data_IF_913652335193
#
_entry.id   IF_913652335193
#
_cell.length_a   1.000
_cell.length_b   1.000
_cell.length_c   1.000
_cell.angle_alpha   90.00
_cell.angle_beta   90.00
_cell.angle_gamma   90.00
#
_symmetry.space_group_name_H-M   'P 1'
#
loop_
_entity.id
_entity.type
_entity.pdbx_description
1 polymer ?
#
# COMPACT_ATOMS: atom_id res chain seq x y z
N UNK A 1 -1.94 -11.27 -6.32
CA UNK A 1 -0.92 -11.13 -7.46
C UNK A 1 0.23 -12.45 -7.74
N UNK A 2 -0.27 -13.72 -7.79
CA UNK A 2 0.48 -14.58 -7.70
C UNK A 2 1.08 -15.49 -8.97
N UNK A 3 1.13 -14.62 -9.74
CA UNK A 3 1.72 -15.01 -11.00
C UNK A 3 2.61 -13.66 -11.79
N UNK A 4 3.90 -14.07 -12.50
CA UNK A 4 4.95 -13.29 -12.87
C UNK A 4 4.09 -12.74 -14.50
N UNK A 5 3.17 -12.99 -14.82
CA UNK A 5 2.29 -11.80 -15.88
C UNK A 5 1.78 -10.81 -15.22
N UNK A 6 0.54 -11.31 -14.37
CA UNK A 6 -0.08 -10.49 -13.68
C UNK A 6 0.59 -9.08 -12.86
N UNK A 7 1.67 -9.89 -11.56
CA UNK A 7 2.38 -8.60 -11.40
C UNK A 7 3.27 -8.10 -12.38
N UNK A 8 3.63 -8.38 -14.03
CA UNK A 8 4.44 -7.01 -14.94
C UNK A 8 2.93 -6.43 -15.00
N UNK A 9 2.41 -6.49 -15.25
CA UNK A 9 0.99 -5.60 -15.78
C UNK A 9 0.23 -4.72 -14.70
N UNK A 10 0.27 -5.42 -14.00
CA UNK A 10 0.04 -4.05 -12.75
C UNK A 10 1.04 -2.92 -12.75
N UNK A 11 2.49 -3.68 -12.38
CA UNK A 11 3.71 -2.63 -13.13
C UNK A 11 3.69 -1.42 -13.68
N UNK A 12 2.95 -1.81 -14.73
CA UNK A 12 2.76 -1.45 -16.02
C UNK A 12 1.54 0.21 -16.17
N UNK A 13 0.74 -0.52 -15.32
CA UNK A 13 -0.62 0.33 -15.58
C UNK A 13 -0.31 1.48 -14.73
N UNK A 14 -0.26 2.51 -15.13
CA UNK A 14 -0.39 3.73 -14.18
C UNK A 14 -1.29 3.87 -13.27
N UNK A 15 -2.32 3.50 -13.13
CA UNK A 15 -2.83 3.87 -11.64
C UNK A 15 -3.11 2.75 -10.73
N UNK A 16 -2.96 1.11 -10.85
CA UNK A 16 -2.90 0.33 -10.10
C UNK A 16 -2.59 0.05 -8.69
N UNK A 17 -1.34 0.76 -8.66
CA UNK A 17 -0.39 0.91 -7.29
C UNK A 17 -1.16 2.54 -6.24
N UNK A 18 -1.79 3.12 -7.33
CA UNK A 18 -2.22 4.18 -6.45
C UNK A 18 -4.06 3.93 -6.41
N UNK A 19 -4.53 2.92 -6.98
CA UNK A 19 -5.84 2.48 -6.24
C UNK A 19 -5.26 1.54 -5.04
N UNK A 20 -4.63 1.18 -5.12
CA UNK A 20 -4.20 0.03 -3.87
C UNK A 20 -4.13 1.09 -3.02
N UNK A 21 -3.16 1.61 -3.08
CA UNK A 21 -2.42 3.00 -2.16
C UNK A 21 -3.93 3.29 -1.73
N UNK A 22 -5.23 3.85 -2.02
CA UNK A 22 -5.95 4.03 -1.68
C UNK A 22 -6.86 3.56 -0.85
N UNK A 23 -6.64 2.03 -0.96
CA UNK A 23 -7.08 0.85 0.22
C UNK A 23 -6.37 0.44 1.58
N UNK A 24 -5.16 1.25 1.28
CA UNK A 24 -5.12 2.00 2.57
C UNK A 24 -6.00 3.17 3.60
N UNK A 25 -6.86 2.27 4.12
CA UNK A 25 -7.57 2.96 4.81
C UNK A 25 -8.13 1.96 6.22
N UNK A 26 -7.43 3.04 7.36
CA UNK A 26 -7.82 1.86 8.94
C UNK A 26 -9.22 2.00 9.22
N UNK A 27 -9.94 3.02 8.34
CA UNK A 27 -11.47 2.47 8.71
C UNK A 27 -12.35 1.25 8.33
N UNK A 28 -11.60 0.40 6.97
CA UNK A 28 -11.94 -0.48 6.59
C UNK A 28 -11.00 -1.50 6.81
N UNK A 29 -10.51 -2.23 8.07
CA UNK A 29 -9.09 -2.91 8.76
C UNK A 29 -9.00 -4.19 7.94
N UNK A 30 -9.67 -4.81 7.65
CA UNK A 30 -9.68 -6.14 7.09
C UNK A 30 -8.78 -5.60 5.31
N UNK A 31 -9.52 -4.52 4.74
CA UNK A 31 -9.13 -4.24 3.39
C UNK A 31 -7.80 -3.38 3.47
N UNK A 32 -7.28 -2.62 4.35
CA UNK A 32 -6.25 -1.81 4.87
C UNK A 32 -4.97 -3.10 4.83
N UNK A 33 -5.45 -4.13 5.67
CA UNK A 33 -4.57 -5.07 5.76
C UNK A 33 -3.54 -6.06 4.64
N UNK A 34 -4.84 -6.09 3.81
CA UNK A 34 -4.34 -6.80 2.23
C UNK A 34 -3.58 -5.64 1.48
N UNK A 35 -3.98 -4.70 1.36
CA UNK A 35 -3.57 -3.43 0.66
C UNK A 35 -1.65 -3.04 1.21
N UNK A 36 -1.98 -3.03 2.89
CA UNK A 36 -0.50 -2.87 2.72
C UNK A 36 0.50 -4.20 2.72
N UNK A 37 -0.33 -5.38 2.81
CA UNK A 37 0.75 -6.84 2.62
C UNK A 37 0.93 -6.40 0.92
N UNK A 38 0.25 -6.53 0.07
CA UNK A 38 0.59 -6.63 -1.28
C UNK A 38 1.15 -5.24 -1.60
N UNK A 39 1.35 -3.94 -0.95
CA UNK A 39 1.87 -3.01 -1.42
C UNK A 39 3.62 -3.31 -0.85
N UNK A 40 3.33 -3.93 0.25
CA UNK A 40 5.04 -4.12 0.78
C UNK A 40 5.62 -5.06 -0.23
N UNK A 41 4.66 -6.66 -1.09
CA UNK A 41 5.45 -7.41 -1.50
C UNK A 41 5.75 -6.55 -2.76
N UNK A 42 5.06 -5.58 -3.29
CA UNK A 42 5.43 -4.68 -4.52
C UNK A 42 6.69 -3.83 -4.41
N UNK A 43 6.78 -3.09 -3.41
CA UNK A 43 7.89 -2.36 -2.90
C UNK A 43 9.23 -2.97 -3.28
N UNK A 44 9.24 -4.52 -3.00
CA UNK A 44 10.38 -5.27 -3.22
C UNK A 44 10.61 -5.75 -4.56
N UNK A 45 9.71 -5.58 -5.35
CA UNK A 45 10.17 -6.14 -6.84
C UNK A 45 10.91 -4.87 -7.70
N UNK A 46 12.11 -5.65 -8.16
CA UNK A 46 13.20 -5.09 -8.83
C UNK A 46 12.38 -4.50 -10.59
N UNK A 47 13.10 -3.48 -10.67
CA UNK A 47 14.32 -2.88 -10.39
C UNK A 47 13.53 -1.24 -9.78
N UNK A 48 12.50 -1.10 -9.69
CA UNK A 48 11.83 0.30 -8.86
C UNK A 48 10.24 -0.21 -8.38
N UNK A 49 10.56 -1.47 -7.70
CA UNK A 49 8.88 -1.53 -7.00
C UNK A 49 8.98 -0.48 -5.42
N UNK A 50 10.26 -0.23 -4.96
CA UNK A 50 10.27 0.81 -3.79
C UNK A 50 9.90 2.01 -4.92
N UNK A 51 10.43 2.61 -5.63
CA UNK A 51 10.21 4.00 -5.86
C UNK A 51 8.71 3.97 -6.48
N UNK A 52 8.49 3.55 -7.31
CA UNK A 52 6.54 3.02 -7.39
C UNK A 52 5.77 2.96 -6.55
N UNK A 53 5.69 1.81 -5.16
CA UNK A 53 5.30 2.48 -3.85
C UNK A 53 5.12 3.16 -3.47
N UNK A 54 6.08 4.20 -3.27
CA UNK A 54 6.25 5.51 -2.86
C UNK A 54 5.49 6.40 -3.42
N UNK A 55 5.80 6.31 -5.04
CA UNK A 55 5.31 7.53 -5.73
C UNK A 55 3.81 7.30 -5.37
N UNK A 56 2.82 6.13 -5.77
CA UNK A 56 1.50 5.98 -5.47
C UNK A 56 1.27 6.37 -3.95
N UNK A 57 1.64 6.37 -3.08
CA UNK A 57 1.61 6.56 -1.75
C UNK A 57 1.41 8.26 -1.52
N UNK A 58 2.42 8.25 -2.46
CA UNK A 58 2.43 10.25 -1.98
C UNK A 58 1.22 10.90 -2.94
N UNK A 59 1.13 10.39 -4.08
CA UNK A 59 -0.15 10.86 -5.21
C UNK A 59 -1.17 10.82 -3.92
N UNK A 60 -1.37 9.45 -3.50
CA UNK A 60 -2.58 9.36 -2.94
C UNK A 60 -2.51 10.35 -1.45
N UNK A 61 -1.43 10.88 -0.64
CA UNK A 61 -1.47 11.41 0.08
C UNK A 61 -1.73 13.33 -0.26
N UNK A 62 -0.94 13.12 -1.36
CA UNK A 62 -1.93 14.45 -2.06
C UNK A 62 -3.16 14.63 -2.54
N UNK A 63 -4.03 13.81 -3.18
CA UNK A 63 -5.57 13.83 -3.36
C UNK A 63 -6.22 13.90 -2.38
N UNK A 64 -5.28 13.69 -1.48
CA UNK A 64 -6.15 13.36 -0.03
C UNK A 64 -5.91 14.34 1.06
N UNK A 65 -5.33 15.84 0.97
CA UNK A 65 -4.90 16.57 1.90
C UNK A 65 -4.36 16.38 2.57
N UNK A 66 -3.20 14.81 3.06
CA UNK A 66 -2.87 14.23 4.10
C UNK A 66 -1.37 13.81 4.08
N UNK A 67 -0.86 13.76 4.82
CA UNK A 67 0.32 13.06 5.30
C UNK A 67 0.70 11.32 4.77
N UNK A 68 1.33 11.36 3.73
CA UNK A 68 1.79 10.33 3.05
C UNK A 68 1.54 8.98 3.78
N UNK A 69 1.93 8.91 4.80
CA UNK A 69 2.21 7.90 5.72
C UNK A 69 0.97 7.47 6.86
N UNK A 70 -0.11 8.64 6.89
CA UNK A 70 -1.13 9.11 8.29
C UNK A 70 -2.00 7.52 8.44
N UNK A 71 -2.14 6.91 7.42
CA UNK A 71 -3.23 6.02 7.52
C UNK A 71 -2.29 4.51 8.42
N UNK A 72 -0.85 4.40 7.79
CA UNK A 72 -0.37 3.67 8.51
C UNK A 72 0.05 3.28 9.98
N UNK A 73 0.25 5.27 10.29
CA UNK A 73 0.55 5.81 11.38
C UNK A 73 -0.76 4.93 12.35
N UNK A 74 -1.99 5.71 12.20
CA UNK A 74 -3.28 5.00 12.50
C UNK A 74 -3.56 4.28 12.76
N UNK A 75 -2.83 2.94 11.73
CA UNK A 75 -2.71 1.46 11.78
C UNK A 75 -1.92 0.86 12.72
N UNK A 76 -1.09 1.84 13.66
CA UNK A 76 0.01 1.05 14.55
C UNK A 76 -0.98 1.36 15.46
N UNK A 77 -1.71 2.77 15.95
CA UNK A 77 -2.36 3.29 17.32
C UNK A 77 -3.73 1.69 17.34
N UNK A 78 -3.88 1.20 16.51
CA UNK A 78 -5.35 0.26 16.35
C UNK A 78 -5.27 -0.80 17.53
N UNK A 79 -6.15 -1.12 18.12
CA UNK A 79 -6.36 -2.67 19.38
C UNK A 79 -6.67 -3.50 18.04
N UNK A 80 -6.40 -3.90 16.59
CA UNK A 80 -6.12 -4.69 16.01
C UNK A 80 -5.48 -5.34 16.00
N UNK A 81 -4.70 -6.56 16.62
CA UNK A 81 -3.31 -6.67 16.26
C UNK A 81 -3.08 -7.15 14.81
N UNK A 82 -3.90 -7.74 13.81
CA UNK A 82 -3.49 -8.36 12.80
C UNK A 82 -3.27 -7.03 11.96
N UNK A 83 -4.00 -5.81 12.00
CA UNK A 83 -3.86 -4.65 11.36
C UNK A 83 -2.47 -3.96 11.65
N UNK A 84 -1.67 -4.06 12.87
CA UNK A 84 -0.98 -3.28 13.85
C UNK A 84 0.64 -4.16 13.11
N UNK A 85 0.54 -5.42 13.12
CA UNK A 85 1.29 -6.41 12.29
C UNK A 85 1.96 -6.23 10.84
N UNK A 86 0.39 -5.88 10.32
CA UNK A 86 0.51 -5.58 8.87
C UNK A 86 0.76 -3.98 8.43
N UNK A 87 0.85 -3.38 9.55
CA UNK A 87 1.38 -1.85 9.02
C UNK A 87 3.15 -1.67 9.84
N UNK A 88 3.58 -2.70 10.24
CA UNK A 88 4.61 -2.78 11.36
C UNK A 88 6.04 -2.95 10.02
N UNK A 89 5.38 -3.94 9.26
CA UNK A 89 6.23 -4.74 7.82
C UNK A 89 6.34 -4.32 7.09
N UNK A 90 5.97 -2.79 6.72
CA UNK A 90 6.20 -2.00 4.97
C UNK A 90 7.69 -1.30 4.76
#
# INVERSE_FOLDING_TARGET
>A
MNNTAGLKQIFQHSDALTILSRSIDPSVPVIMTDAVKLMAALCLIPPNGHEKALEAITICGEMEERERFAPIVQGLETRNETLRIACIQP
#
